data_IF_527060317420
#
_entry.id   IF_527060317420
#
_cell.length_a   1.000
_cell.length_b   1.000
_cell.length_c   1.000
_cell.angle_alpha   90.00
_cell.angle_beta   90.00
_cell.angle_gamma   90.00
#
_symmetry.space_group_name_H-M   'P 1'
#
loop_
_entity.id
_entity.type
_entity.pdbx_description
1 polymer ?
#
# COMPACT_ATOMS: atom_id res chain seq x y z
N UNK A 1 -13.02 20.84 17.09
CA UNK A 1 -11.78 20.67 17.11
C UNK A 1 -10.89 20.42 18.16
N UNK A 2 -10.61 18.86 17.85
CA UNK A 2 -9.97 18.18 18.90
C UNK A 2 -9.43 17.03 18.62
N UNK A 3 -9.03 16.26 17.19
CA UNK A 3 -8.25 15.07 16.88
C UNK A 3 -7.12 15.43 16.31
N UNK A 4 -6.33 15.98 16.41
CA UNK A 4 -5.26 16.44 15.70
C UNK A 4 -3.81 16.43 16.83
N UNK A 5 -4.18 15.91 18.28
CA UNK A 5 -3.13 16.36 19.00
C UNK A 5 -2.80 14.92 19.60
N UNK A 6 -2.85 13.64 19.17
CA UNK A 6 -2.55 12.38 19.62
C UNK A 6 -1.95 12.16 18.74
N UNK A 7 -2.01 11.44 17.33
CA UNK A 7 -1.42 11.22 16.60
C UNK A 7 -0.31 12.02 16.05
N UNK A 8 -0.14 13.57 16.21
CA UNK A 8 1.08 14.38 16.04
C UNK A 8 1.96 13.96 17.24
N UNK A 9 1.76 13.61 18.19
CA UNK A 9 2.53 13.91 19.34
C UNK A 9 3.13 12.29 19.63
N UNK A 10 2.33 11.26 19.30
CA UNK A 10 2.59 9.36 18.81
C UNK A 10 3.82 9.62 17.40
N UNK A 11 3.35 10.38 16.33
CA UNK A 11 4.24 10.28 15.58
C UNK A 11 5.63 11.19 15.72
N UNK A 12 5.78 12.27 16.80
CA UNK A 12 6.89 12.62 16.95
C UNK A 12 7.95 11.91 17.65
N UNK A 13 7.38 11.27 18.91
CA UNK A 13 8.30 10.06 19.61
C UNK A 13 8.65 8.86 19.15
N UNK A 14 7.92 8.43 17.71
CA UNK A 14 7.72 7.73 16.97
C UNK A 14 8.85 7.47 15.96
N UNK A 15 9.49 8.48 15.60
CA UNK A 15 10.82 9.01 14.63
C UNK A 15 11.84 8.89 14.83
N UNK A 16 12.24 9.42 16.36
CA UNK A 16 13.22 9.72 17.43
C UNK A 16 13.71 8.25 17.37
N UNK A 17 12.72 6.97 17.63
CA UNK A 17 13.13 5.63 18.74
C UNK A 17 13.57 4.72 17.83
N UNK A 18 13.49 5.06 15.84
CA UNK A 18 12.95 3.65 15.35
C UNK A 18 15.59 4.28 14.29
N UNK A 19 15.69 5.47 14.58
CA UNK A 19 17.08 5.97 14.00
C UNK A 19 18.11 5.27 13.96
N UNK A 20 17.97 4.11 14.57
CA UNK A 20 19.40 3.60 14.93
C UNK A 20 19.43 1.99 14.76
N UNK A 21 18.12 1.37 14.78
CA UNK A 21 18.35 0.17 15.13
C UNK A 21 17.50 -1.33 13.99
N UNK A 22 18.09 -1.92 13.08
CA UNK A 22 17.75 -2.66 12.20
C UNK A 22 17.40 -4.03 13.14
N UNK A 23 17.99 -4.04 14.21
CA UNK A 23 16.91 -5.10 15.43
C UNK A 23 15.59 -4.62 16.16
N UNK A 24 15.33 -3.28 16.09
CA UNK A 24 14.26 -3.40 16.17
C UNK A 24 13.00 -3.05 15.06
N UNK A 25 13.17 -3.32 14.04
CA UNK A 25 12.55 -3.75 12.22
C UNK A 25 12.43 -5.18 12.39
N UNK A 26 13.25 -5.95 12.85
CA UNK A 26 13.30 -7.96 12.56
C UNK A 26 12.25 -7.82 13.63
N UNK A 27 12.44 -7.00 15.16
CA UNK A 27 11.73 -7.42 16.41
C UNK A 27 10.04 -6.83 15.90
N UNK A 28 10.03 -6.11 15.40
CA UNK A 28 8.45 -5.67 14.45
C UNK A 28 8.00 -7.10 13.98
N UNK A 29 8.79 -7.09 12.62
CA UNK A 29 8.32 -8.17 11.84
C UNK A 29 7.95 -9.67 12.80
N UNK A 30 8.75 -9.96 13.54
CA UNK A 30 8.26 -10.92 14.28
C UNK A 30 7.02 -10.69 15.71
N UNK A 31 7.22 -9.96 15.97
CA UNK A 31 5.68 -9.49 17.28
C UNK A 31 4.92 -8.82 15.75
N UNK A 32 4.81 -8.82 15.05
CA UNK A 32 3.67 -8.39 13.87
C UNK A 32 3.13 -9.47 13.35
N UNK A 33 4.36 -10.68 13.15
CA UNK A 33 4.08 -12.45 12.89
C UNK A 33 3.27 -12.75 14.45
N UNK A 34 3.61 -12.76 15.44
CA UNK A 34 3.11 -12.98 17.04
C UNK A 34 1.57 -12.19 16.97
N UNK A 35 1.34 -10.92 16.78
CA UNK A 35 0.13 -10.56 17.15
C UNK A 35 -0.89 -10.93 15.80
N UNK A 36 -0.54 -11.72 14.73
CA UNK A 36 -1.60 -12.07 13.27
C UNK A 36 -2.43 -12.80 13.65
N UNK A 37 -2.51 -13.57 15.21
CA UNK A 37 -3.34 -14.49 15.62
C UNK A 37 -4.21 -14.17 16.62
N UNK A 38 -4.03 -12.52 17.38
CA UNK A 38 -4.82 -12.19 18.49
C UNK A 38 -6.01 -11.91 17.88
N UNK A 39 -7.05 -12.79 18.62
CA UNK A 39 -8.04 -12.33 18.92
C UNK A 39 -8.62 -10.70 18.68
N UNK A 40 -7.86 -10.23 19.19
CA UNK A 40 -8.13 -8.55 19.63
C UNK A 40 -7.79 -7.61 18.72
N UNK A 41 -8.81 -7.19 17.84
CA UNK A 41 -8.94 -6.06 16.73
C UNK A 41 -7.94 -4.90 16.85
N UNK A 42 -7.88 -4.57 18.11
CA UNK A 42 -7.18 -2.59 18.49
C UNK A 42 -5.75 -3.47 17.99
N UNK A 43 -5.88 -4.31 18.81
CA UNK A 43 -3.85 -4.76 18.69
C UNK A 43 -3.45 -5.26 17.19
N UNK A 44 -4.65 -6.06 16.24
CA UNK A 44 -4.76 -6.07 14.92
C UNK A 44 -4.35 -4.58 14.16
N UNK A 45 -4.74 -3.82 13.93
CA UNK A 45 -5.22 -2.21 13.56
C UNK A 45 -4.26 -1.35 13.83
N UNK A 46 -3.42 -1.64 15.20
CA UNK A 46 -2.12 -1.23 16.04
C UNK A 46 -0.67 -1.76 15.30
N UNK A 47 -1.07 -2.77 14.79
CA UNK A 47 0.00 -3.75 14.25
C UNK A 47 0.40 -2.84 13.36
N UNK A 48 -1.27 -3.03 12.42
CA UNK A 48 -1.16 -2.26 10.72
C UNK A 48 -1.14 -1.19 10.63
N UNK A 49 -1.71 -0.31 11.44
CA UNK A 49 -0.44 1.71 11.76
C UNK A 49 1.10 0.98 11.45
N UNK A 50 1.48 0.35 12.51
CA UNK A 50 3.02 -0.06 12.88
C UNK A 50 3.75 0.23 11.37
N UNK A 51 3.21 -1.17 10.63
CA UNK A 51 3.65 -1.43 9.08
C UNK A 51 4.03 -0.47 8.15
N UNK A 52 2.79 0.30 8.33
CA UNK A 52 2.92 1.49 7.18
C UNK A 52 3.43 2.81 8.04
N UNK A 53 3.73 3.14 9.23
CA UNK A 53 4.78 3.70 9.38
C UNK A 53 6.39 3.34 9.41
N UNK A 54 6.20 2.23 9.78
CA UNK A 54 7.82 1.37 9.01
C UNK A 54 8.13 1.21 7.50
N UNK A 55 6.75 1.02 6.94
CA UNK A 55 7.14 1.24 5.33
C UNK A 55 7.22 2.82 5.00
N UNK A 56 6.85 3.63 5.52
CA UNK A 56 7.14 5.42 5.09
C UNK A 56 8.93 5.41 5.57
N UNK A 57 9.10 4.77 6.46
CA UNK A 57 10.08 5.11 7.47
C UNK A 57 11.83 4.86 6.39
N UNK A 58 11.41 3.63 5.80
CA UNK A 58 12.59 3.08 4.82
C UNK A 58 12.30 3.82 3.36
N UNK A 59 11.40 4.08 3.59
CA UNK A 59 10.99 4.89 1.85
C UNK A 59 11.85 5.92 2.12
N UNK A 60 11.59 6.71 3.37
CA UNK A 60 12.70 8.14 3.04
C UNK A 60 14.16 7.93 3.57
N UNK A 61 14.30 6.57 4.14
CA UNK A 61 16.24 6.70 4.26
C UNK A 61 17.04 5.73 3.31
N UNK A 62 16.30 5.03 2.08
CA UNK A 62 17.22 5.01 1.11
C UNK A 62 18.58 4.47 1.16
N UNK A 63 18.89 3.67 1.61
CA UNK A 63 20.03 2.79 2.28
C UNK A 63 19.48 1.43 1.15
N UNK A 64 20.36 1.01 0.35
CA UNK A 64 20.27 -0.23 -0.47
C UNK A 64 20.34 -1.68 -0.04
N UNK A 65 21.01 -1.24 1.69
CA UNK A 65 20.36 -2.64 2.53
C UNK A 65 19.10 -2.47 2.93
N UNK A 66 18.15 -1.40 3.08
CA UNK A 66 16.86 -1.72 3.27
C UNK A 66 15.94 -1.87 2.30
N UNK A 67 16.58 -2.04 1.25
CA UNK A 67 15.68 -3.00 0.29
C UNK A 67 15.27 -4.17 0.37
N UNK A 68 15.58 -5.20 1.04
CA UNK A 68 15.39 -6.82 1.67
C UNK A 68 14.45 -6.54 2.25
N UNK A 69 14.69 -5.74 3.76
CA UNK A 69 13.82 -5.43 4.66
C UNK A 69 12.35 -4.43 4.38
N UNK A 70 12.67 -3.92 3.45
CA UNK A 70 11.46 -2.89 3.08
C UNK A 70 10.35 -4.12 1.86
N UNK A 71 10.94 -4.93 1.15
CA UNK A 71 10.28 -5.90 0.30
C UNK A 71 9.70 -6.68 1.50
N UNK A 72 10.30 -7.10 2.68
CA UNK A 72 9.98 -8.21 3.42
C UNK A 72 8.55 -7.34 4.31
N UNK A 73 8.56 -6.00 4.46
CA UNK A 73 7.64 -5.21 5.45
C UNK A 73 6.14 -5.42 4.79
N UNK A 74 6.27 -4.71 3.20
CA UNK A 74 5.08 -5.31 2.53
C UNK A 74 4.90 -6.09 2.00
N UNK A 75 5.49 -7.44 1.56
CA UNK A 75 4.84 -8.77 1.56
C UNK A 75 4.27 -9.33 2.94
N UNK A 76 4.57 -8.47 3.93
CA UNK A 76 4.32 -8.80 5.21
C UNK A 76 2.72 -8.30 4.84
N UNK A 77 2.54 -7.08 4.94
CA UNK A 77 1.31 -6.39 4.75
C UNK A 77 0.43 -6.64 3.59
N UNK A 78 1.02 -7.30 2.45
CA UNK A 78 -0.02 -7.63 1.37
C UNK A 78 -0.19 -9.30 2.14
N UNK A 79 0.56 -9.97 2.30
CA UNK A 79 0.07 -11.57 3.54
C UNK A 79 -1.65 -11.04 4.07
N UNK A 80 -1.06 -10.36 5.11
CA UNK A 80 -1.98 -9.52 5.82
C UNK A 80 -3.05 -9.20 5.84
N UNK A 81 -3.26 -8.15 4.25
CA UNK A 81 -4.46 -7.47 3.76
C UNK A 81 -5.29 -8.42 3.26
N UNK A 82 -5.08 -9.51 2.82
CA UNK A 82 -5.43 -10.79 2.20
C UNK A 82 -6.28 -11.71 2.95
N UNK A 83 -5.71 -11.87 4.53
CA UNK A 83 -6.88 -12.75 5.33
C UNK A 83 -7.23 -11.99 5.96
N UNK A 84 -6.76 -10.42 6.56
CA UNK A 84 -7.44 -9.54 7.43
C UNK A 84 -9.40 -9.83 7.10
N UNK A 85 -10.06 -9.75 8.26
CA UNK A 85 -11.33 -9.64 7.95
C UNK A 85 -12.56 -8.45 8.12
N UNK A 86 -11.44 -7.28 8.96
CA UNK A 86 -12.16 -6.34 9.28
C UNK A 86 -11.02 -5.52 8.48
N UNK A 87 -12.27 -4.98 7.21
CA UNK A 87 -12.67 -3.88 6.27
C UNK A 87 -11.40 -2.77 6.43
N UNK A 88 -11.53 -1.75 7.61
CA UNK A 88 -11.05 -0.80 7.62
C UNK A 88 -9.44 -1.25 8.22
N UNK A 89 -9.00 -2.00 8.97
CA UNK A 89 -7.64 -2.74 9.12
C UNK A 89 -7.23 -2.83 7.11
N UNK A 90 -7.88 -3.80 6.82
CA UNK A 90 -6.86 -3.97 5.82
C UNK A 90 -7.40 -2.61 4.54
N UNK A 91 -8.26 -1.74 4.26
CA UNK A 91 -8.14 -0.14 4.39
C UNK A 91 -6.58 0.54 4.32
N UNK A 92 -6.30 0.17 5.97
CA UNK A 92 -4.49 1.09 6.52
C UNK A 92 -3.69 0.28 6.10
N UNK A 93 -4.13 -1.16 5.56
CA UNK A 93 -2.73 -1.81 5.13
C UNK A 93 -2.65 -1.76 3.49
N UNK A 94 -3.48 -1.72 3.01
CA UNK A 94 -3.66 -1.71 1.56
C UNK A 94 -3.07 -0.18 0.88
N UNK A 95 -3.37 0.99 1.94
CA UNK A 95 -3.59 2.33 1.86
C UNK A 95 -1.47 2.66 1.99
N UNK A 96 -1.33 2.35 2.93
CA UNK A 96 -0.01 1.88 3.43
C UNK A 96 0.75 1.53 2.13
N UNK A 97 0.25 0.42 1.26
CA UNK A 97 1.07 0.19 0.02
C UNK A 97 0.98 0.34 -1.11
N UNK A 98 0.04 0.98 -1.27
CA UNK A 98 0.08 1.81 -2.55
C UNK A 98 1.09 2.66 -2.47
N UNK A 99 1.52 3.62 -1.68
CA UNK A 99 2.79 4.59 -1.60
C UNK A 99 4.05 3.50 -2.03
N UNK A 100 4.02 2.32 -1.13
CA UNK A 100 5.51 1.37 -1.17
C UNK A 100 5.16 0.57 -2.24
N UNK A 101 4.40 0.50 -3.50
CA UNK A 101 3.82 -0.15 -4.60
C UNK A 101 4.85 1.12 -5.89
N UNK A 102 4.87 1.82 -5.50
CA UNK A 102 5.77 2.92 -6.30
C UNK A 102 7.05 2.97 -6.64
N UNK A 103 7.65 2.14 -5.76
CA UNK A 103 8.80 2.24 -5.32
C UNK A 103 9.78 0.79 -6.54
N UNK A 104 11.09 1.07 -6.94
CA UNK A 104 11.82 0.64 -7.47
C UNK A 104 11.67 -1.10 -6.54
N UNK A 105 12.18 -1.10 -5.64
CA UNK A 105 12.68 -2.86 -4.76
C UNK A 105 11.01 -3.25 -4.85
N UNK A 106 10.20 -2.70 -4.92
CA UNK A 106 9.12 -3.76 -4.66
C UNK A 106 8.56 -4.44 -6.20
N UNK A 107 9.39 -3.90 -7.08
CA UNK A 107 8.91 -4.62 -8.46
C UNK A 107 9.41 -6.32 -7.98
N UNK A 108 9.86 -6.41 -7.70
CA UNK A 108 10.44 -8.34 -6.93
C UNK A 108 9.33 -9.18 -6.60
N UNK A 109 8.27 -8.09 -5.76
CA UNK A 109 7.48 -8.77 -4.64
C UNK A 109 6.55 -9.51 -5.80
N UNK A 110 5.93 -10.54 -5.76
CA UNK A 110 4.83 -11.36 -6.23
C UNK A 110 3.29 -10.76 -5.63
N UNK A 111 2.29 -10.29 -6.78
CA UNK A 111 1.49 -9.63 -6.56
C UNK A 111 0.04 -10.46 -7.05
N UNK A 112 0.53 -11.52 -7.34
CA UNK A 112 -0.74 -12.51 -7.79
C UNK A 112 -1.63 -12.55 -7.05
N UNK A 113 -1.67 -13.16 -5.91
CA UNK A 113 -2.13 -13.42 -4.51
C UNK A 113 -3.01 -11.91 -4.25
N UNK A 114 -2.29 -11.29 -4.46
CA UNK A 114 -3.54 -9.83 -4.08
C UNK A 114 -4.27 -9.62 -5.63
N UNK A 115 -3.73 -9.82 -6.82
CA UNK A 115 -4.96 -9.78 -7.77
C UNK A 115 -5.82 -10.81 -8.02
N UNK A 116 -5.48 -12.35 -7.47
CA UNK A 116 -6.37 -13.37 -7.13
C UNK A 116 -7.61 -13.34 -6.20
N UNK A 117 -7.26 -12.15 -5.30
CA UNK A 117 -7.96 -11.87 -3.86
C UNK A 117 -9.25 -10.71 -4.64
N UNK A 118 -8.87 -10.20 -5.43
CA UNK A 118 -9.89 -9.03 -5.91
C UNK A 118 -11.19 -9.37 -6.29
N UNK A 119 -11.64 -10.52 -6.95
CA UNK A 119 -13.39 -11.10 -6.63
C UNK A 119 -13.93 -10.33 -5.18
N UNK A 120 -12.80 -10.80 -4.19
CA UNK A 120 -13.58 -11.54 -2.76
C UNK A 120 -13.36 -10.38 -2.22
N UNK A 121 -13.07 -9.20 -2.15
CA UNK A 121 -12.50 -7.90 -1.68
C UNK A 121 -13.89 -6.79 -2.28
N UNK A 122 -13.95 -6.33 -0.48
CA UNK A 122 -15.05 -5.23 -0.48
C UNK A 122 -14.47 -3.93 -1.61
N UNK A 123 -15.70 -3.28 -2.24
CA UNK A 123 -15.11 -2.79 -3.42
C UNK A 123 -14.46 -1.84 -2.95
N UNK A 124 -14.15 -1.10 -1.44
CA UNK A 124 -13.57 -0.20 -1.40
C UNK A 124 -12.02 -0.28 -1.55
N UNK A 125 -11.99 -1.88 -1.13
CA UNK A 125 -10.46 -2.55 -1.22
C UNK A 125 -9.84 -3.05 -2.34
N UNK A 126 -10.81 -2.70 -3.16
CA UNK A 126 -10.52 -2.54 -4.79
C UNK A 126 -9.65 -1.59 -5.43
N UNK A 127 -10.02 -0.53 -5.16
CA UNK A 127 -9.40 0.68 -5.42
C UNK A 127 -7.99 0.34 -5.67
N UNK A 128 -7.79 0.41 -3.94
CA UNK A 128 -6.57 0.20 -3.77
C UNK A 128 -5.47 -0.90 -4.58
N UNK A 129 -6.45 -1.95 -4.35
CA UNK A 129 -5.50 -3.14 -4.75
C UNK A 129 -5.12 -2.67 -6.56
N UNK A 130 -6.16 -2.21 -7.14
CA UNK A 130 -5.95 -1.97 -8.77
C UNK A 130 -5.04 -0.98 -8.74
N UNK A 131 -4.67 0.33 -7.84
CA UNK A 131 -3.49 1.03 -8.16
C UNK A 131 -2.38 0.20 -7.85
N UNK A 132 -2.23 -0.57 -6.55
CA UNK A 132 -0.98 -1.46 -6.07
C UNK A 132 -0.56 -2.12 -7.33
N UNK A 133 -1.68 -2.85 -8.32
CA UNK A 133 -1.00 -3.72 -9.77
C UNK A 133 -0.65 -2.58 -10.68
N UNK A 134 -1.24 -1.45 -10.75
CA UNK A 134 -0.80 -0.41 -11.37
C UNK A 134 0.77 0.00 -11.39
N UNK A 135 1.11 0.66 -9.88
CA UNK A 135 2.60 0.79 -10.10
C UNK A 135 4.20 -0.24 -10.03
N UNK A 136 2.95 -1.63 -10.36
CA UNK A 136 4.00 -2.62 -10.52
C UNK A 136 5.14 -2.42 -11.75
N UNK A 137 4.27 -1.94 -12.83
CA UNK A 137 4.12 -1.71 -14.03
C UNK A 137 4.58 -2.87 -14.50
N UNK A 138 3.68 -4.36 -14.32
CA UNK A 138 3.92 -5.75 -14.83
C UNK A 138 2.77 -6.01 -15.37
N UNK A 139 3.18 -6.32 -16.80
CA UNK A 139 1.49 -6.50 -18.10
C UNK A 139 1.20 -7.34 -17.63
N UNK A 140 1.23 -8.39 -17.06
CA UNK A 140 0.88 -9.61 -16.56
C UNK A 140 -0.07 -9.22 -15.67
N UNK A 141 -0.81 -8.08 -15.19
CA UNK A 141 -2.06 -7.54 -14.48
C UNK A 141 -2.57 -7.20 -15.30
N UNK A 142 -2.47 -6.65 -16.77
CA UNK A 142 -3.07 -5.99 -17.62
C UNK A 142 -4.72 -6.16 -17.71
N UNK A 143 -5.16 -7.59 -17.64
CA UNK A 143 -5.95 -8.28 -17.72
C UNK A 143 -6.60 -8.18 -17.25
N UNK A 144 -6.69 -7.97 -15.94
CA UNK A 144 -6.82 -7.51 -14.15
C UNK A 144 -7.60 -6.65 -14.74
N UNK A 145 -6.83 -5.82 -14.49
CA UNK A 145 -7.20 -4.11 -14.88
C UNK A 145 -8.40 -3.61 -16.23
N UNK A 146 -8.05 -4.24 -16.83
CA UNK A 146 -9.13 -4.34 -18.02
C UNK A 146 -10.68 -4.60 -17.82
N UNK A 147 -10.60 -6.18 -16.69
CA UNK A 147 -11.76 -6.74 -16.56
C UNK A 147 -12.69 -5.67 -16.07
N UNK A 148 -12.15 -4.23 -15.05
CA UNK A 148 -12.99 -3.65 -14.21
C UNK A 148 -12.85 -2.50 -14.53
N UNK A 149 -11.91 -2.29 -15.80
CA UNK A 149 -12.45 -1.47 -16.80
C UNK A 149 -13.81 -0.93 -17.10
N UNK A 150 -14.58 -2.40 -17.64
CA UNK A 150 -15.97 -2.79 -18.05
C UNK A 150 -16.94 -2.43 -16.43
N UNK A 151 -16.60 -2.28 -15.13
CA UNK A 151 -17.17 -2.30 -14.05
C UNK A 151 -18.79 -1.68 -14.28
N UNK A 152 -19.70 -1.91 -13.13
CA UNK A 152 -20.69 -1.26 -13.58
C UNK A 152 -20.54 -0.17 -12.66
N UNK A 153 -19.85 0.22 -11.81
CA UNK A 153 -19.45 1.23 -10.75
C UNK A 153 -18.55 2.25 -11.53
N UNK A 154 -19.43 3.22 -11.94
CA UNK A 154 -18.83 4.48 -12.31
C UNK A 154 -16.55 4.93 -11.51
N UNK A 155 -17.05 4.77 -10.24
CA UNK A 155 -15.38 5.22 -9.51
C UNK A 155 -14.82 4.05 -10.04
N UNK A 156 -14.52 2.64 -10.15
CA UNK A 156 -14.36 1.57 -10.13
C UNK A 156 -13.45 1.29 -11.82
N UNK A 157 -14.53 2.20 -13.03
CA UNK A 157 -13.86 2.48 -14.07
C UNK A 157 -13.09 3.28 -14.16
N UNK A 158 -13.50 4.08 -13.75
CA UNK A 158 -12.28 5.27 -13.70
C UNK A 158 -10.85 5.08 -13.19
N UNK A 159 -10.81 4.65 -11.95
CA UNK A 159 -10.02 4.09 -11.27
C UNK A 159 -9.31 2.67 -12.40
N UNK A 160 -9.65 1.75 -12.74
CA UNK A 160 -9.15 0.95 -13.55
C UNK A 160 -8.92 1.38 -15.15
N UNK A 161 -9.22 2.73 -15.37
CA UNK A 161 -8.65 3.29 -16.48
C UNK A 161 -7.66 3.89 -16.19
N UNK A 162 -7.17 4.45 -14.76
CA UNK A 162 -6.53 5.52 -14.68
C UNK A 162 -4.97 4.49 -14.48
N UNK A 163 -5.51 3.35 -13.65
CA UNK A 163 -4.57 2.32 -13.59
C UNK A 163 -4.07 1.56 -14.62
N UNK A 164 -4.50 1.61 -15.70
CA UNK A 164 -3.97 0.86 -17.14
C UNK A 164 -3.00 2.01 -18.02
N UNK A 165 -3.09 3.07 -17.45
CA UNK A 165 -2.35 4.12 -18.07
C UNK A 165 -1.05 4.06 -17.72
N UNK A 166 -1.77 4.21 -16.02
CA UNK A 166 -0.06 3.90 -15.37
C UNK A 166 0.68 2.82 -15.45
N UNK A 167 0.25 1.49 -15.78
CA UNK A 167 0.69 0.40 -15.68
C UNK A 167 1.46 0.21 -17.14
N UNK A 168 1.51 1.21 -18.48
CA UNK A 168 1.73 1.13 -19.41
C UNK A 168 2.97 2.34 -19.33
N UNK A 169 2.84 2.94 -18.49
CA UNK A 169 4.16 3.86 -17.79
C UNK A 169 4.09 5.34 -18.87
N UNK A 170 2.76 5.25 -19.32
CA UNK A 170 2.34 7.01 -20.03
C UNK A 170 1.97 7.56 -19.44
N UNK A 171 2.91 9.00 -19.49
CA UNK A 171 2.53 9.88 -18.95
C UNK A 171 1.21 10.69 -19.40
N UNK A 172 0.53 10.43 -17.67
CA UNK A 172 -1.32 11.39 -18.06
C UNK A 172 -0.55 12.30 -18.41
N UNK A 173 -0.80 13.27 -20.12
CA UNK A 173 -0.18 14.15 -20.42
C UNK A 173 -1.09 15.20 -19.37
N UNK A 174 -0.65 16.24 -18.83
CA UNK A 174 -1.08 17.00 -18.18
C UNK A 174 -1.94 18.12 -18.91
N UNK A 175 -3.39 17.88 -18.50
CA UNK A 175 -4.07 18.97 -19.43
C UNK A 175 -3.27 20.37 -19.51
N UNK A 176 -2.16 20.67 -19.68
CA UNK A 176 -2.09 22.47 -19.96
C UNK A 176 -2.54 23.16 -20.92
N UNK A 177 -4.25 23.56 -20.72
CA UNK A 177 -4.69 24.48 -21.72
C UNK A 177 -3.81 25.50 -21.97
N UNK A 178 -3.33 25.16 -23.02
CA UNK A 178 -2.68 25.75 -23.83
C UNK A 178 -4.02 26.86 -24.54
N UNK A 179 -4.39 28.20 -23.37
CA UNK A 179 -4.97 29.18 -23.37
C UNK A 179 -4.42 30.10 -25.16
N UNK A 180 -5.43 30.31 -26.32
CA UNK A 180 -4.72 31.02 -27.09
C UNK A 180 -4.47 32.22 -26.53
N UNK A 181 -2.87 32.52 -26.84
CA UNK A 181 -2.94 34.26 -26.73
C UNK A 181 -3.56 35.16 -27.93
N UNK A 182 -4.86 35.54 -27.18
CA UNK A 182 -5.46 36.58 -28.05
C UNK A 182 -4.90 38.29 -26.76
#
# INVERSE_FOLDING_TARGET
MAINSIAGIARSNFASKWADDMTSIESLLMEHCRKHDDSNEEARETAAAQLGDCSEYLMIRQKAVEGTVFCAVVETMQKRAIVEQNVEIQVTILSAMVDAASLSPCRNIDWSSLAQSLPSLDQRLIEYALQILAFTHDLQYEAVLQHYRNSSDPLLRQIANDALVELHGIPLKSTQESLPNV
#
